data_IF_068468191194
#
_entry.id   IF_068468191194
#
_cell.length_a   1.000
_cell.length_b   1.000
_cell.length_c   1.000
_cell.angle_alpha   90.00
_cell.angle_beta   90.00
_cell.angle_gamma   90.00
#
_symmetry.space_group_name_H-M   'P 1'
#
loop_
_entity.id
_entity.type
_entity.pdbx_description
1 polymer ?
#
# COMPACT_ATOMS: atom_id res chain seq x y z
N UNK A 1 -34.20 3.94 -3.76
CA UNK A 1 -35.18 3.81 -2.92
C UNK A 1 -35.68 2.15 -3.26
N UNK A 2 -35.65 1.06 -2.59
CA UNK A 2 -36.77 0.10 -2.09
C UNK A 2 -35.99 -0.25 -0.61
N UNK A 3 -37.24 -0.45 0.09
CA UNK A 3 -36.24 -0.71 1.65
C UNK A 3 -36.24 0.08 2.62
N UNK A 4 -36.84 1.64 2.61
CA UNK A 4 -36.40 2.09 3.60
C UNK A 4 -35.03 2.65 4.40
N UNK A 5 -34.34 2.28 3.51
CA UNK A 5 -33.16 2.86 3.67
C UNK A 5 -32.35 4.61 3.41
N UNK A 6 -32.33 5.13 4.10
CA UNK A 6 -31.91 6.61 4.04
C UNK A 6 -30.32 6.26 3.21
N UNK A 7 -30.34 6.38 1.84
CA UNK A 7 -29.21 6.16 0.81
C UNK A 7 -28.12 7.41 1.85
N UNK A 8 -27.11 6.91 2.55
CA UNK A 8 -25.59 7.70 3.11
C UNK A 8 -25.21 8.37 1.45
N UNK A 9 -24.92 9.44 1.68
CA UNK A 9 -23.93 10.26 0.87
C UNK A 9 -22.78 9.71 1.01
N UNK A 10 -22.06 8.43 0.33
CA UNK A 10 -20.67 8.55 0.16
C UNK A 10 -19.88 10.36 -0.28
N UNK A 11 -19.23 10.60 0.89
CA UNK A 11 -17.92 11.51 0.20
C UNK A 11 -16.41 10.77 0.59
N UNK A 12 -15.91 10.44 -0.09
CA UNK A 12 -14.48 10.46 0.13
C UNK A 12 -14.49 8.63 0.64
N UNK A 13 -15.66 7.97 0.69
CA UNK A 13 -15.29 6.65 1.14
C UNK A 13 -16.35 6.46 2.44
N UNK A 14 -16.61 7.27 3.02
CA UNK A 14 -17.17 7.49 4.67
C UNK A 14 -18.84 7.67 4.51
N UNK A 15 -19.21 7.01 5.01
CA UNK A 15 -20.47 6.93 5.80
C UNK A 15 -20.68 7.20 7.11
N UNK A 16 -22.04 8.03 7.49
CA UNK A 16 -22.60 8.23 8.56
C UNK A 16 -24.32 8.07 9.06
N UNK A 17 -24.08 7.56 9.61
CA UNK A 17 -26.04 7.22 10.23
C UNK A 17 -26.53 6.96 11.63
N UNK A 18 -27.64 7.11 11.58
CA UNK A 18 -28.09 6.76 12.88
C UNK A 18 -29.50 5.62 12.89
N UNK A 19 -29.30 4.67 13.37
CA UNK A 19 -29.99 3.89 14.13
C UNK A 19 -30.41 3.07 15.04
N UNK A 20 -31.97 3.33 15.58
CA UNK A 20 -32.10 2.68 16.93
C UNK A 20 -31.62 3.28 17.96
N UNK A 21 -31.21 4.27 17.82
CA UNK A 21 -30.28 5.51 19.13
C UNK A 21 -28.85 4.90 19.28
N UNK A 22 -28.21 4.70 17.81
CA UNK A 22 -27.18 4.03 17.67
C UNK A 22 -26.33 5.15 16.91
N UNK A 23 -25.29 6.23 16.78
CA UNK A 23 -24.47 6.47 15.36
C UNK A 23 -23.44 5.51 15.30
N UNK A 24 -23.69 4.90 13.90
CA UNK A 24 -22.85 4.14 12.99
C UNK A 24 -21.92 4.95 12.22
N UNK A 25 -20.78 5.25 12.03
CA UNK A 25 -19.71 5.63 11.34
C UNK A 25 -18.79 4.50 10.40
N UNK A 26 -19.17 4.63 9.07
CA UNK A 26 -18.31 3.33 8.35
C UNK A 26 -17.26 4.01 7.19
N UNK A 27 -16.66 3.34 7.03
CA UNK A 27 -15.47 4.19 6.57
C UNK A 27 -14.68 2.55 5.41
N UNK A 28 -14.25 3.21 4.10
CA UNK A 28 -14.35 2.27 3.01
C UNK A 28 -13.14 2.63 2.28
N UNK A 29 -12.40 1.87 2.53
CA UNK A 29 -11.10 1.87 1.68
C UNK A 29 -10.71 0.80 0.74
N UNK A 30 -9.77 1.26 -0.66
CA UNK A 30 -9.60 0.67 -1.31
C UNK A 30 -8.07 -0.06 -1.01
N UNK A 31 -7.90 -0.86 -0.64
CA UNK A 31 -6.20 -1.40 -0.25
C UNK A 31 -5.79 -1.93 -1.92
N UNK A 32 -6.82 -2.25 -2.77
CA UNK A 32 -6.22 -2.60 -3.83
C UNK A 32 -5.61 -1.94 -4.56
N UNK A 33 -5.47 -0.71 -4.28
CA UNK A 33 -5.39 0.83 -5.09
C UNK A 33 -3.89 1.62 -3.98
N UNK A 34 -3.05 0.69 -3.32
CA UNK A 34 -1.89 0.87 -2.61
C UNK A 34 -1.17 -0.10 -3.16
N UNK A 35 0.24 0.46 -2.99
CA UNK A 35 1.64 -0.48 -3.50
C UNK A 35 1.56 -0.89 -2.11
N UNK A 36 1.93 -2.86 -2.29
CA UNK A 36 2.25 -3.45 -1.56
C UNK A 36 3.48 -3.44 -1.02
N UNK A 37 3.20 -3.03 0.57
CA UNK A 37 4.59 -2.53 1.46
C UNK A 37 5.51 -4.37 0.96
N UNK A 38 4.79 -5.12 1.27
CA UNK A 38 6.01 -6.29 1.31
C UNK A 38 6.64 -6.53 0.18
N UNK A 39 6.06 -5.88 -0.78
CA UNK A 39 6.99 -6.15 -2.34
C UNK A 39 7.63 -5.18 -2.79
N UNK A 40 7.84 -4.19 -2.39
CA UNK A 40 8.52 -3.13 -2.56
C UNK A 40 9.79 -2.99 -2.70
N UNK A 41 10.60 -2.47 -3.44
CA UNK A 41 12.36 -2.69 -3.02
C UNK A 41 12.43 -1.42 -2.43
N UNK A 42 13.59 -1.87 -1.71
CA UNK A 42 14.38 -0.71 -0.92
C UNK A 42 14.50 0.66 -2.19
N UNK A 43 14.56 0.31 -2.84
CA UNK A 43 14.38 1.87 -4.09
C UNK A 43 13.14 2.23 -3.81
N UNK A 44 12.10 0.96 -4.03
CA UNK A 44 10.32 1.39 -4.29
C UNK A 44 10.30 2.45 -2.76
N UNK A 45 10.74 2.17 -1.89
CA UNK A 45 10.54 2.45 -0.50
C UNK A 45 11.77 3.21 -0.31
N UNK A 46 12.21 3.97 -0.73
CA UNK A 46 13.30 5.30 -0.71
C UNK A 46 12.45 6.33 -1.47
N UNK A 47 12.77 6.33 -2.50
CA UNK A 47 11.29 6.80 -3.36
C UNK A 47 10.08 7.27 -3.14
N UNK A 48 9.01 5.71 -2.20
CA UNK A 48 7.88 6.16 -1.79
C UNK A 48 8.34 7.96 -0.42
N UNK A 49 8.72 7.63 0.43
CA UNK A 49 9.38 8.27 1.46
C UNK A 49 9.60 9.73 0.86
N UNK A 50 10.86 9.79 -0.10
CA UNK A 50 10.75 11.07 -1.03
C UNK A 50 9.23 12.04 -0.91
N UNK A 51 8.35 11.10 -1.77
CA UNK A 51 7.47 12.13 -2.65
C UNK A 51 6.55 12.37 -1.28
N UNK A 52 6.27 11.37 -0.34
CA UNK A 52 5.40 11.80 0.63
C UNK A 52 6.33 13.11 1.36
N UNK A 53 7.18 13.31 2.24
CA UNK A 53 7.88 14.33 2.49
C UNK A 53 8.00 15.76 1.64
N UNK A 54 8.11 15.50 0.47
CA UNK A 54 7.69 16.53 -0.85
C UNK A 54 6.57 16.92 -0.82
N UNK A 55 5.97 15.98 -0.28
CA UNK A 55 4.21 16.30 -0.70
C UNK A 55 3.85 17.39 0.92
N UNK A 56 4.48 16.72 1.74
CA UNK A 56 4.22 17.54 3.49
C UNK A 56 5.11 18.58 3.05
N UNK A 57 5.67 19.16 2.57
CA UNK A 57 7.09 20.43 2.12
C UNK A 57 6.23 20.95 1.56
N UNK A 58 5.70 21.12 0.08
CA UNK A 58 5.26 22.55 -0.14
C UNK A 58 3.96 23.10 0.33
N UNK A 59 3.99 24.07 0.53
CA UNK A 59 3.08 24.94 1.01
C UNK A 59 2.12 25.37 0.42
N UNK A 60 0.57 25.00 0.64
CA UNK A 60 0.08 25.60 -0.04
C UNK A 60 -0.02 27.24 -0.04
N UNK A 61 0.54 27.39 -1.66
CA UNK A 61 0.91 29.04 -2.21
C UNK A 61 -0.81 29.12 -2.59
N UNK A 62 -1.52 29.69 -2.24
CA UNK A 62 -2.33 31.16 -1.99
C UNK A 62 -1.86 32.04 -2.84
N UNK A 63 -2.53 32.04 -3.94
CA UNK A 63 -1.81 33.47 -4.80
C UNK A 63 -2.16 34.71 -4.37
N UNK A 64 -1.32 35.26 -3.83
CA UNK A 64 -1.09 36.36 -3.27
C UNK A 64 -1.47 37.58 -4.23
N UNK A 65 -2.52 37.97 -3.98
CA UNK A 65 -3.62 39.25 -4.96
C UNK A 65 -2.15 40.40 -5.01
N UNK A 66 -1.87 40.84 -6.20
CA UNK A 66 -0.95 41.99 -6.44
C UNK A 66 -1.70 43.28 -5.73
N UNK A 67 -1.00 43.92 -4.94
CA UNK A 67 -1.14 45.39 -4.64
C UNK A 67 -0.76 46.29 -4.41
N UNK A 68 0.44 47.02 -4.96
CA UNK A 68 0.87 48.05 -5.58
C UNK A 68 1.97 48.50 -4.24
N UNK A 69 3.43 48.68 -5.04
CA UNK A 69 4.82 48.94 -4.06
C UNK A 69 4.50 49.91 -3.28
N UNK A 70 5.30 50.27 -1.98
CA UNK A 70 6.71 50.93 -1.26
C UNK A 70 7.31 50.17 -0.62
N UNK A 71 8.58 50.21 -0.55
CA UNK A 71 9.69 49.61 -0.01
C UNK A 71 9.37 50.51 1.64
N UNK A 72 9.31 49.73 2.90
CA UNK A 72 9.92 49.70 4.23
C UNK A 72 10.23 48.46 4.54
N UNK A 73 11.53 49.07 5.36
CA UNK A 73 12.30 47.91 6.13
C UNK A 73 11.75 46.95 7.42
N UNK A 74 11.54 45.44 6.94
CA UNK A 74 10.58 44.54 8.20
C UNK A 74 11.87 43.99 9.05
N UNK A 75 11.75 43.74 10.09
CA UNK A 75 12.53 42.96 10.96
C UNK A 75 12.91 41.45 10.29
N UNK A 76 14.20 40.85 10.57
CA UNK A 76 14.66 39.43 9.98
C UNK A 76 13.77 38.56 11.07
N UNK A 77 12.45 38.16 10.43
CA UNK A 77 11.79 36.95 11.21
C UNK A 77 12.36 35.98 10.30
N UNK A 78 12.87 34.94 11.41
CA UNK A 78 13.96 34.00 10.55
C UNK A 78 12.74 32.62 9.98
N UNK A 79 13.43 32.71 8.67
CA UNK A 79 12.79 31.62 7.85
C UNK A 79 13.27 30.19 8.96
N UNK A 80 12.54 29.22 8.94
CA UNK A 80 13.34 28.03 9.47
C UNK A 80 13.77 27.39 8.35
N UNK A 81 15.13 27.67 8.58
CA UNK A 81 16.39 26.95 8.25
C UNK A 81 15.79 25.21 8.05
N UNK A 82 16.11 24.28 6.40
CA UNK A 82 15.40 23.23 6.57
C UNK A 82 16.55 21.91 6.98
N UNK A 83 17.21 22.65 8.24
CA UNK A 83 18.38 21.96 9.05
C UNK A 83 17.36 20.88 9.72
N UNK A 84 16.23 20.53 10.37
CA UNK A 84 15.72 19.90 11.48
C UNK A 84 15.36 18.80 11.42
N UNK A 85 14.21 18.09 10.11
CA UNK A 85 13.61 17.12 10.26
C UNK A 85 14.45 16.34 9.60
N UNK A 86 14.80 15.65 10.49
CA UNK A 86 16.15 14.43 10.74
C UNK A 86 15.36 13.41 9.56
N UNK A 87 15.33 13.16 7.96
CA UNK A 87 15.00 11.79 7.41
C UNK A 87 14.65 10.77 7.98
N UNK A 88 13.32 10.27 8.48
CA UNK A 88 12.94 9.03 8.72
C UNK A 88 13.43 7.84 8.06
N UNK A 89 14.57 7.38 8.44
CA UNK A 89 15.69 5.90 7.87
C UNK A 89 14.50 4.92 7.82
N UNK A 90 14.83 4.60 6.84
CA UNK A 90 13.48 3.01 6.57
C UNK A 90 14.46 1.77 6.78
N UNK A 91 15.39 1.91 7.21
CA UNK A 91 16.41 0.64 7.91
C UNK A 91 15.64 -0.07 8.75
N UNK A 92 15.23 0.15 9.73
CA UNK A 92 14.38 -0.77 11.06
C UNK A 92 13.05 -1.60 10.07
N UNK A 93 12.31 -1.22 9.34
CA UNK A 93 11.66 -1.99 8.38
C UNK A 93 12.32 -2.66 7.09
N UNK A 94 13.21 -2.59 6.38
CA UNK A 94 13.78 -3.31 5.92
C UNK A 94 14.76 -4.72 6.45
N UNK A 95 15.44 -4.36 7.81
CA UNK A 95 15.63 -5.12 8.28
C UNK A 95 14.95 -6.33 9.22
N UNK A 96 13.63 -5.34 9.40
CA UNK A 96 12.15 -6.17 9.88
C UNK A 96 11.87 -7.54 8.84
N UNK A 97 12.49 -7.50 7.37
CA UNK A 97 11.20 -7.79 6.67
C UNK A 97 12.33 -9.33 6.12
N UNK A 98 13.78 -8.91 5.94
CA UNK A 98 14.62 -9.70 5.10
C UNK A 98 15.27 -10.61 6.24
N UNK A 99 15.72 -11.82 6.11
CA UNK A 99 16.29 -12.55 6.49
C UNK A 99 17.84 -12.60 7.00
N UNK A 100 18.37 -11.42 6.22
CA UNK A 100 20.11 -11.32 6.71
C UNK A 100 19.77 -10.80 8.53
N UNK A 101 21.16 -11.53 8.48
CA UNK A 101 21.63 -11.42 10.78
C UNK A 101 22.21 -9.92 10.40
N UNK A 102 22.90 -9.34 9.92
CA UNK A 102 23.76 -8.13 10.01
C UNK A 102 22.42 -6.92 9.64
N UNK A 103 22.80 -6.31 11.06
CA UNK A 103 21.47 -4.97 10.94
C UNK A 103 22.20 -4.00 9.81
N UNK A 104 21.52 -2.98 9.26
CA UNK A 104 21.61 -1.91 8.34
C UNK A 104 22.19 -0.74 9.34
N UNK A 105 22.92 0.26 9.06
CA UNK A 105 23.42 1.60 9.88
C UNK A 105 22.49 1.55 10.75
N UNK A 106 21.09 2.62 10.54
CA UNK A 106 19.79 2.77 11.45
C UNK A 106 19.14 1.23 11.75
N UNK A 107 19.13 0.37 11.50
CA UNK A 107 18.40 -1.06 11.65
C UNK A 107 18.44 -1.94 12.99
N UNK A 108 18.14 -2.62 12.69
CA UNK A 108 17.70 -3.68 14.13
C UNK A 108 17.57 -5.21 13.60
N UNK A 109 17.94 -6.43 14.14
CA UNK A 109 18.13 -7.00 13.79
C UNK A 109 17.89 -8.24 15.26
N UNK A 110 17.83 -9.43 15.18
CA UNK A 110 17.74 -10.63 16.41
C UNK A 110 18.51 -9.60 17.89
N UNK A 111 19.27 -9.49 17.95
CA UNK A 111 19.84 -8.91 19.24
C UNK A 111 19.44 -7.97 19.45
N UNK A 112 19.45 -7.00 18.83
CA UNK A 112 18.31 -5.63 19.53
C UNK A 112 16.58 -6.01 20.28
N UNK A 113 15.97 -7.11 19.60
CA UNK A 113 15.12 -7.52 19.68
C UNK A 113 14.60 -8.48 21.18
N UNK A 114 16.01 -9.36 20.90
CA UNK A 114 15.86 -10.17 22.18
C UNK A 114 16.24 -9.02 23.41
N UNK A 115 16.91 -8.29 22.80
CA UNK A 115 17.14 -7.34 24.25
C UNK A 115 16.05 -6.47 24.80
N UNK A 116 15.07 -6.38 24.39
CA UNK A 116 13.61 -5.93 24.79
C UNK A 116 13.19 -6.62 25.71
N UNK A 117 12.11 -5.77 26.09
CA UNK A 117 11.13 -6.68 27.46
C UNK A 117 9.78 -6.40 27.21
N UNK A 118 9.16 -7.26 26.87
CA UNK A 118 9.61 -8.99 26.64
C UNK A 118 10.13 -8.92 25.27
N UNK A 119 11.46 -10.06 24.86
CA UNK A 119 11.81 -10.40 24.39
C UNK A 119 11.18 -10.92 23.20
N UNK A 120 11.18 -10.45 22.09
CA UNK A 120 10.69 -11.31 20.79
C UNK A 120 11.75 -11.30 19.19
N UNK A 121 11.54 -11.47 18.59
CA UNK A 121 11.88 -11.96 17.32
C UNK A 121 11.51 -11.17 16.14
N UNK A 122 12.52 -10.42 15.18
CA UNK A 122 11.82 -10.05 13.93
C UNK A 122 11.07 -10.66 13.14
N UNK A 123 10.46 -10.40 12.05
CA UNK A 123 9.80 -11.43 11.35
C UNK A 123 10.17 -12.00 10.58
N UNK A 124 11.73 -11.45 9.84
CA UNK A 124 12.02 -12.28 8.19
C UNK A 124 11.11 -12.65 7.67
N UNK A 125 10.09 -12.01 7.33
CA UNK A 125 9.02 -12.06 6.33
C UNK A 125 8.33 -10.87 6.21
N UNK A 126 6.96 -11.42 5.38
CA UNK A 126 5.96 -10.67 4.80
C UNK A 126 5.33 -9.74 6.26
N UNK A 127 5.09 -8.54 6.14
CA UNK A 127 4.28 -8.24 7.52
C UNK A 127 2.62 -8.77 7.22
N UNK A 128 2.25 -8.92 8.45
CA UNK A 128 0.71 -9.74 8.43
C UNK A 128 -0.32 -8.61 8.32
N UNK A 129 0.17 -7.63 9.25
CA UNK A 129 -0.67 -5.55 9.00
C UNK A 129 0.63 -4.68 9.26
N UNK A 130 -0.33 -3.92 8.52
CA UNK A 130 0.74 -2.38 8.87
C UNK A 130 0.98 -2.20 10.45
N UNK A 131 -0.21 -2.43 11.79
CA UNK A 131 0.24 -2.37 13.26
C UNK A 131 1.30 -3.11 13.30
N UNK A 132 2.08 -4.21 12.56
CA UNK A 132 3.22 -5.16 13.22
C UNK A 132 4.63 -3.51 12.59
N UNK A 133 4.47 -2.69 12.08
CA UNK A 133 5.28 -1.73 11.97
C UNK A 133 5.69 -0.89 13.26
N UNK A 134 4.93 -0.75 14.33
CA UNK A 134 5.22 -0.10 15.84
C UNK A 134 5.84 -0.53 16.17
N UNK A 135 6.30 -2.29 16.00
CA UNK A 135 7.22 -3.57 16.86
C UNK A 135 8.41 -3.05 16.16
N UNK A 136 8.67 -2.49 15.37
CA UNK A 136 9.82 -1.87 14.90
C UNK A 136 10.93 -1.04 15.80
N UNK A 137 12.10 -1.07 15.48
CA UNK A 137 12.62 0.40 15.85
C UNK A 137 12.58 1.16 15.40
N UNK A 138 11.92 2.38 16.08
CA UNK A 138 10.96 3.76 15.16
C UNK A 138 9.81 3.46 14.93
N UNK A 139 9.60 2.37 14.88
CA UNK A 139 8.23 1.68 14.35
C UNK A 139 6.95 2.95 13.82
N UNK A 140 7.01 3.42 15.36
CA UNK A 140 5.61 4.56 14.95
C UNK A 140 5.97 5.77 14.18
N UNK A 141 7.10 6.06 13.89
CA UNK A 141 7.20 6.90 12.46
C UNK A 141 7.19 7.24 11.60
N UNK A 142 7.67 5.41 11.45
CA UNK A 142 7.67 4.65 9.97
C UNK A 142 6.40 4.43 10.02
N UNK A 143 5.41 4.09 10.80
CA UNK A 143 3.95 3.85 10.58
C UNK A 143 3.36 4.92 10.07
N UNK A 144 3.36 5.99 11.01
CA UNK A 144 2.75 7.43 10.54
C UNK A 144 3.05 8.11 9.27
N UNK A 145 4.43 7.36 8.57
CA UNK A 145 4.75 8.06 7.51
C UNK A 145 4.37 7.34 6.16
N UNK A 146 4.20 5.57 6.45
CA UNK A 146 4.13 5.12 5.21
C UNK A 146 2.36 4.40 5.45
N UNK A 147 1.78 4.43 6.53
CA UNK A 147 0.70 3.40 6.66
C UNK A 147 -0.36 4.35 5.81
N UNK A 148 -0.72 5.32 5.20
CA UNK A 148 -1.42 6.49 4.35
C UNK A 148 -1.58 5.88 2.67
N UNK A 149 -0.55 5.44 2.75
CA UNK A 149 0.36 5.25 1.20
C UNK A 149 0.66 3.88 0.94
N UNK A 150 0.15 3.04 1.89
CA UNK A 150 0.85 1.27 1.38
C UNK A 150 -0.72 0.82 1.94
N UNK A 151 -0.32 -0.35 1.72
CA UNK A 151 -1.13 -1.69 2.13
C UNK A 151 -0.30 -2.95 2.54
N UNK A 152 -0.77 -3.74 3.03
CA UNK A 152 0.17 -5.27 3.10
C UNK A 152 -0.52 -6.56 2.23
N UNK A 153 -1.94 -6.59 1.99
CA UNK A 153 -2.77 -7.16 1.54
C UNK A 153 -2.56 -7.33 -0.08
N UNK A 154 -3.51 -7.97 -0.77
CA UNK A 154 -3.40 -8.08 -2.12
C UNK A 154 -2.70 -9.79 -1.96
N UNK A 155 -2.93 -10.25 -3.24
CA UNK A 155 -2.06 -10.88 -4.26
C UNK A 155 -1.19 -10.45 -4.35
N UNK A 156 -0.16 -11.79 -4.54
CA UNK A 156 1.48 -11.28 -4.96
C UNK A 156 1.71 -11.63 -6.79
N UNK A 157 2.32 -10.90 -7.15
CA UNK A 157 2.64 -11.13 -8.65
C UNK A 157 4.25 -11.74 -9.06
N UNK A 158 4.05 -12.76 -8.93
CA UNK A 158 5.77 -13.63 -9.12
C UNK A 158 6.67 -12.74 -10.47
N UNK A 159 5.60 -12.17 -11.26
CA UNK A 159 6.52 -11.36 -12.24
C UNK A 159 6.97 -9.87 -11.92
N UNK A 160 6.37 -9.23 -10.44
CA UNK A 160 6.86 -8.07 -10.46
C UNK A 160 7.54 -7.92 -8.99
N UNK A 161 7.88 -8.79 -8.40
CA UNK A 161 8.91 -8.90 -7.12
C UNK A 161 10.19 -9.73 -7.58
N UNK A 162 11.16 -8.93 -6.48
CA UNK A 162 12.71 -9.81 -6.26
C UNK A 162 12.26 -11.09 -5.97
N UNK A 163 13.93 -11.90 -6.23
CA UNK A 163 13.61 -13.51 -5.08
C UNK A 163 13.76 -13.07 -4.02
N UNK A 164 14.50 -12.09 -3.60
CA UNK A 164 14.48 -11.47 -1.88
C UNK A 164 12.71 -11.56 -1.24
N UNK A 165 12.13 -10.84 -2.30
CA UNK A 165 10.64 -10.66 -1.83
C UNK A 165 10.22 -11.59 -1.87
N UNK A 166 10.17 -12.72 -2.83
CA UNK A 166 9.96 -13.96 -3.52
C UNK A 166 10.21 -14.96 -2.10
N UNK A 167 10.94 -15.02 -1.70
CA UNK A 167 11.99 -15.90 -0.44
C UNK A 167 11.15 -15.33 0.94
N UNK A 168 11.29 -13.93 0.80
CA UNK A 168 10.30 -13.41 2.29
C UNK A 168 8.71 -14.03 2.21
N UNK A 169 8.19 -14.07 1.01
CA UNK A 169 7.30 -14.67 0.83
C UNK A 169 7.04 -16.32 1.14
N UNK A 170 7.79 -16.81 0.90
CA UNK A 170 7.36 -18.22 1.05
C UNK A 170 7.66 -18.27 2.64
N UNK A 171 8.89 -17.76 3.23
CA UNK A 171 8.97 -17.77 4.79
C UNK A 171 7.41 -17.36 5.13
N UNK A 172 6.77 -16.48 4.96
CA UNK A 172 5.71 -15.93 5.56
C UNK A 172 4.23 -17.37 5.66
N UNK A 173 4.64 -18.00 4.14
CA UNK A 173 3.43 -18.86 4.34
C UNK A 173 3.87 -20.12 4.31
N UNK A 174 4.86 -20.72 5.51
CA UNK A 174 5.70 -21.57 6.67
C UNK A 174 7.04 -21.70 6.67
N UNK A 175 7.35 -22.61 7.52
CA UNK A 175 8.55 -22.69 7.51
C UNK A 175 10.01 -23.63 7.32
N UNK A 176 10.47 -22.89 6.58
CA UNK A 176 11.66 -23.45 5.69
C UNK A 176 12.96 -23.29 5.82
N UNK A 177 13.67 -23.83 5.68
CA UNK A 177 15.19 -23.87 5.53
C UNK A 177 15.90 -22.75 5.35
N UNK A 178 16.52 -22.17 5.83
CA UNK A 178 17.31 -20.89 5.25
C UNK A 178 18.07 -20.82 3.99
N UNK A 179 18.74 -21.36 4.07
CA UNK A 179 19.94 -22.06 2.69
C UNK A 179 18.64 -22.77 1.39
N UNK A 180 17.69 -23.44 1.79
CA UNK A 180 16.79 -23.57 0.93
C UNK A 180 16.44 -22.84 0.46
N UNK A 181 15.77 -21.50 1.18
CA UNK A 181 15.39 -19.93 0.54
C UNK A 181 15.81 -19.47 -0.41
N UNK A 182 17.21 -19.38 0.21
CA UNK A 182 18.30 -18.81 -0.57
C UNK A 182 18.74 -18.90 -2.15
N UNK A 183 18.98 -20.92 -2.14
CA UNK A 183 18.95 -21.26 -3.30
C UNK A 183 17.59 -21.49 -4.49
N UNK A 184 16.26 -21.27 -3.77
CA UNK A 184 14.90 -21.12 -4.01
C UNK A 184 15.25 -19.35 -4.90
N UNK A 185 15.28 -18.04 -4.09
CA UNK A 185 15.62 -17.40 -4.71
C UNK A 185 16.46 -17.16 -5.72
N UNK A 186 17.73 -17.40 -6.05
CA UNK A 186 18.59 -17.78 -7.03
C UNK A 186 17.78 -18.29 -8.08
N UNK A 187 17.05 -19.69 -7.77
CA UNK A 187 16.78 -19.99 -8.77
C UNK A 187 15.19 -19.47 -9.75
N UNK A 188 14.68 -18.89 -8.59
CA UNK A 188 13.74 -17.76 -9.13
C UNK A 188 13.83 -16.62 -10.31
N UNK A 189 15.11 -15.95 -9.69
CA UNK A 189 15.52 -14.96 -10.52
C UNK A 189 16.53 -15.65 -11.82
N UNK A 190 17.01 -16.73 -11.61
CA UNK A 190 17.41 -17.08 -13.10
C UNK A 190 16.43 -17.57 -13.61
N UNK A 191 14.97 -18.31 -13.25
CA UNK A 191 13.98 -18.50 -14.36
C UNK A 191 13.14 -17.05 -15.07
N UNK A 192 13.36 -16.28 -14.34
CA UNK A 192 13.14 -14.67 -14.90
C UNK A 192 13.86 -14.37 -15.89
N UNK A 193 14.93 -14.69 -15.84
CA UNK A 193 16.15 -14.08 -16.59
C UNK A 193 16.13 -15.23 -18.35
N UNK A 194 15.80 -15.96 -17.82
CA UNK A 194 16.04 -17.09 -18.95
C UNK A 194 14.13 -17.39 -20.33
N UNK A 195 13.50 -16.63 -19.29
CA UNK A 195 11.90 -16.83 -19.31
C UNK A 195 11.43 -15.25 -19.41
N UNK A 196 10.66 -14.96 -19.95
CA UNK A 196 10.84 -13.54 -20.28
C UNK A 196 9.05 -13.16 -18.84
N UNK A 197 8.41 -14.59 -18.69
CA UNK A 197 7.26 -13.85 -18.10
C UNK A 197 6.31 -15.41 -17.44
N UNK A 198 6.17 -15.09 -15.98
CA UNK A 198 5.13 -16.51 -15.75
C UNK A 198 3.67 -15.71 -16.23
N UNK A 199 3.20 -16.64 -17.31
CA UNK A 199 1.90 -16.34 -17.80
C UNK A 199 0.58 -17.54 -16.71
N UNK A 200 1.55 -18.17 -15.84
CA UNK A 200 0.58 -19.00 -15.65
C UNK A 200 1.00 -19.14 -13.57
N UNK A 201 0.80 -19.02 -12.46
CA UNK A 201 0.93 -19.86 -11.44
C UNK A 201 1.61 -21.05 -11.30
N UNK A 202 1.05 -22.08 -12.25
CA UNK A 202 1.81 -23.30 -12.42
C UNK A 202 3.46 -23.44 -12.93
N UNK A 203 3.49 -22.38 -13.78
CA UNK A 203 4.74 -22.12 -14.02
C UNK A 203 5.97 -22.12 -12.94
N UNK A 204 5.56 -21.57 -12.03
CA UNK A 204 6.63 -21.63 -10.59
C UNK A 204 6.55 -23.05 -10.45
N UNK A 205 6.41 -24.00 -10.69
CA UNK A 205 7.07 -25.33 -10.34
C UNK A 205 7.58 -25.72 -11.50
N UNK A 206 8.08 -24.79 -12.29
CA UNK A 206 9.47 -25.03 -13.28
C UNK A 206 10.93 -24.50 -12.76
N UNK A 207 10.21 -23.76 -11.44
CA UNK A 207 12.04 -23.15 -10.96
C UNK A 207 12.50 -24.00 -9.90
N UNK A 208 13.82 -24.30 -10.03
CA UNK A 208 14.45 -25.35 -9.45
C UNK A 208 14.00 -25.21 -8.20
N UNK A 209 13.75 -26.46 -7.32
CA UNK A 209 13.77 -26.09 -5.93
C UNK A 209 12.45 -26.23 -5.21
N UNK A 210 11.47 -25.94 -6.23
CA UNK A 210 10.13 -25.96 -5.97
C UNK A 210 9.21 -27.10 -6.19
N UNK A 211 8.78 -27.56 -4.99
CA UNK A 211 8.58 -29.38 -5.42
C UNK A 211 7.17 -29.02 -5.49
N UNK A 212 6.10 -28.34 -4.79
CA UNK A 212 4.79 -28.14 -4.48
C UNK A 212 4.57 -26.21 -4.31
N UNK A 213 2.94 -25.82 -4.76
CA UNK A 213 2.69 -24.81 -4.86
C UNK A 213 1.69 -24.31 -4.23
N UNK A 214 1.03 -25.53 -3.25
CA UNK A 214 -0.52 -25.33 -2.87
C UNK A 214 -0.41 -24.53 -1.85
N UNK A 215 0.38 -24.72 -0.58
CA UNK A 215 0.35 -23.36 0.43
C UNK A 215 0.28 -22.16 0.06
N UNK A 216 0.91 -21.96 -1.01
CA UNK A 216 1.51 -20.53 -1.63
C UNK A 216 0.90 -20.00 -2.22
N UNK A 217 -0.09 -20.72 -3.56
CA UNK A 217 -0.67 -20.32 -4.59
C UNK A 217 -1.71 -19.08 -4.19
N UNK A 218 -2.86 -20.09 -3.06
CA UNK A 218 -3.89 -18.66 -3.09
C UNK A 218 -3.74 -17.39 -3.09
N UNK A 219 -2.41 -16.89 -2.29
CA UNK A 219 -1.67 -15.32 -2.18
C UNK A 219 -1.02 -15.36 -3.54
N UNK A 220 -1.35 -15.76 -4.91
CA UNK A 220 -0.76 -15.50 -6.12
C UNK A 220 -1.28 -14.94 -6.99
N UNK A 221 -1.23 -13.85 -7.93
CA UNK A 221 -1.84 -13.57 -8.42
C UNK A 221 -0.97 -13.35 -10.27
N UNK A 222 -1.32 -13.45 -11.73
CA UNK A 222 -0.27 -12.93 -12.77
C UNK A 222 -0.92 -11.58 -13.26
N UNK A 223 -1.87 -11.29 -12.80
CA UNK A 223 -1.99 -9.41 -13.09
C UNK A 223 -2.66 -9.02 -12.13
N UNK A 224 -3.05 -7.57 -12.16
CA UNK A 224 -3.77 -6.62 -11.58
C UNK A 224 -3.65 -6.66 -9.88
N UNK A 225 -2.00 -5.97 -9.42
CA UNK A 225 -1.87 -5.79 -8.43
C UNK A 225 -2.02 -4.24 -7.83
N UNK A 226 -2.39 -3.07 -8.39
CA UNK A 226 -3.09 -1.99 -8.42
C UNK A 226 -4.36 -1.45 -8.93
N UNK A 227 -5.36 -0.64 -8.58
CA UNK A 227 -6.35 -0.19 -8.92
C UNK A 227 -5.53 1.27 -10.10
N UNK A 228 -5.02 1.00 -11.11
CA UNK A 228 -4.72 2.42 -11.72
C UNK A 228 -6.03 3.80 -11.33
N UNK A 229 -7.37 3.26 -11.48
CA UNK A 229 -8.05 4.45 -11.00
C UNK A 229 -8.35 5.17 -9.66
N UNK A 230 -7.71 4.35 -8.87
CA UNK A 230 -7.95 4.55 -7.16
C UNK A 230 -7.07 4.77 -6.51
N UNK A 231 -5.85 4.56 -6.89
CA UNK A 231 -4.60 4.89 -6.77
C UNK A 231 -4.38 6.38 -6.30
N UNK A 232 -3.40 6.64 -5.17
CA UNK A 232 -2.98 8.24 -5.39
C UNK A 232 -1.67 8.48 -6.30
N UNK A 233 -1.91 9.85 -6.64
CA UNK A 233 -0.23 10.08 -7.33
C UNK A 233 0.95 9.48 -6.96
N UNK A 234 1.19 9.66 -5.58
CA UNK A 234 2.57 8.81 -5.25
C UNK A 234 2.07 7.40 -5.46
N UNK A 235 1.26 6.61 -4.88
CA UNK A 235 1.47 5.43 -4.67
C UNK A 235 1.84 4.69 -6.61
N UNK A 236 0.93 5.68 -7.38
CA UNK A 236 1.09 5.23 -8.83
C UNK A 236 2.25 5.27 -9.48
N UNK A 237 2.71 6.60 -8.90
CA UNK A 237 4.41 6.72 -9.45
C UNK A 237 5.28 5.73 -9.25
N UNK A 238 5.54 5.28 -7.33
CA UNK A 238 6.13 4.67 -7.14
C UNK A 238 6.51 3.05 -7.51
N UNK A 239 5.16 2.38 -8.05
CA UNK A 239 4.85 1.34 -8.95
C UNK A 239 5.09 1.72 -9.86
N UNK A 240 4.90 2.46 -10.58
CA UNK A 240 5.41 2.36 -12.25
C UNK A 240 7.19 2.57 -12.33
N UNK A 241 7.32 3.55 -11.43
CA UNK A 241 9.09 3.79 -11.51
C UNK A 241 10.05 2.45 -10.74
N UNK A 242 8.97 2.07 -10.00
CA UNK A 242 9.55 0.31 -9.87
C UNK A 242 9.71 -0.57 -10.98
N UNK A 243 8.49 -0.38 -11.89
CA UNK A 243 8.28 -0.98 -13.16
C UNK A 243 9.28 -0.62 -13.71
N UNK A 244 10.37 0.79 -14.29
CA UNK A 244 11.39 1.18 -14.71
C UNK A 244 10.22 1.91 -15.85
N UNK A 245 9.18 2.25 -15.60
CA UNK A 245 8.81 3.21 -16.42
C UNK A 245 9.22 4.59 -16.68
N UNK A 246 9.11 5.22 -17.86
CA UNK A 246 9.93 7.25 -17.37
C UNK A 246 9.06 8.24 -17.17
N UNK A 247 9.21 8.89 -16.76
CA UNK A 247 8.18 9.93 -16.00
C UNK A 247 7.46 10.25 -17.02
N UNK A 248 7.91 10.90 -18.13
CA UNK A 248 6.96 11.17 -19.11
C UNK A 248 5.83 9.98 -19.49
N UNK A 249 5.79 8.76 -19.71
CA UNK A 249 4.64 7.71 -19.59
C UNK A 249 3.98 7.82 -18.35
N UNK A 250 4.65 8.07 -17.13
CA UNK A 250 4.08 7.90 -15.66
C UNK A 250 2.90 9.05 -15.61
N UNK A 251 3.67 10.55 -16.32
CA UNK A 251 2.52 11.37 -16.33
C UNK A 251 1.22 11.40 -16.95
N UNK A 252 1.63 10.97 -18.32
CA UNK A 252 0.85 10.58 -19.56
C UNK A 252 -0.16 9.83 -18.83
N UNK A 253 -0.27 8.76 -18.16
CA UNK A 253 -0.91 7.68 -17.25
C UNK A 253 -1.90 8.48 -16.36
N UNK A 254 -1.00 9.55 -15.64
CA UNK A 254 -2.17 10.60 -14.52
C UNK A 254 -2.87 11.23 -15.83
N UNK A 255 -2.48 12.22 -16.44
CA UNK A 255 -3.20 12.68 -17.27
C UNK A 255 -4.40 12.22 -17.77
N UNK A 256 -3.96 10.90 -18.27
CA UNK A 256 -5.29 9.84 -18.63
C UNK A 256 -6.31 10.11 -17.69
N UNK A 257 -5.94 9.89 -16.58
CA UNK A 257 -6.52 8.96 -15.94
C UNK A 257 -7.47 10.49 -15.19
N UNK A 258 -6.66 11.95 -14.98
CA UNK A 258 -7.35 12.92 -14.65
C UNK A 258 -8.89 13.73 -15.41
N UNK A 259 -8.36 13.06 -17.06
CA UNK A 259 -9.65 12.98 -17.73
C UNK A 259 -10.75 12.43 -18.12
N UNK A 260 -10.65 11.01 -17.49
CA UNK A 260 -11.43 10.08 -17.37
C UNK A 260 -11.15 8.72 -16.32
N UNK A 261 -12.11 8.02 -15.72
CA UNK A 261 -11.56 6.76 -15.53
C UNK A 261 -11.26 5.63 -16.73
N UNK A 262 -9.82 5.18 -16.22
CA UNK A 262 -9.42 3.97 -17.10
C UNK A 262 -10.60 3.04 -17.24
N UNK A 263 -10.60 2.54 -17.81
CA UNK A 263 -12.00 1.62 -18.57
C UNK A 263 -11.27 -0.19 -18.63
N UNK A 264 -9.67 -0.14 -19.26
CA UNK A 264 -8.96 -0.86 -19.32
C UNK A 264 -7.34 -0.99 -19.39
N UNK A 265 -7.00 -2.00 -18.74
CA UNK A 265 -5.47 -1.46 -18.71
C UNK A 265 -4.70 -1.36 -20.12
N UNK A 266 -5.55 -1.88 -20.76
CA UNK A 266 -4.92 -1.59 -22.39
C UNK A 266 -4.63 -0.11 -23.11
N UNK A 267 -5.67 0.80 -22.01
CA UNK A 267 -6.06 2.39 -23.11
C UNK A 267 -4.67 2.88 -22.56
N UNK A 268 -3.43 2.30 -21.33
CA UNK A 268 -2.71 2.83 -20.87
C UNK A 268 -1.28 2.03 -21.96
N UNK A 269 -1.51 1.36 -22.36
CA UNK A 269 -0.29 0.56 -22.79
C UNK A 269 0.52 1.42 -23.85
N UNK A 270 0.17 2.03 -24.74
CA UNK A 270 0.63 2.80 -25.67
C UNK A 270 1.74 4.32 -24.77
N UNK A 271 0.89 4.94 -23.61
CA UNK A 271 1.46 5.79 -22.98
C UNK A 271 2.79 5.14 -21.77
N UNK A 272 2.53 3.56 -21.96
CA UNK A 272 3.92 2.89 -21.41
C UNK A 272 4.39 2.48 -22.07
N UNK A 273 4.71 2.68 -23.68
CA UNK A 273 5.85 2.21 -24.65
C UNK A 273 5.44 0.63 -24.60
N UNK A 274 4.34 -0.20 -24.08
CA UNK A 274 3.93 -1.92 -24.33
C UNK A 274 3.78 -1.62 -25.67
N UNK A 275 4.04 -2.94 -26.50
CA UNK A 275 3.92 -3.14 -28.22
C UNK A 275 3.45 -4.82 -27.74
N UNK A 276 3.80 -5.26 -27.02
CA UNK A 276 3.81 -6.56 -26.90
C UNK A 276 5.12 -7.54 -27.00
N UNK A 277 6.16 -6.68 -27.24
CA UNK A 277 7.81 -7.59 -27.76
C UNK A 277 8.20 -8.05 -26.53
N UNK A 278 8.53 -9.10 -26.64
CA UNK A 278 9.50 -10.14 -25.96
C UNK A 278 10.60 -9.38 -24.79
N UNK A 279 10.06 -9.05 -23.21
CA UNK A 279 10.85 -8.84 -22.53
C UNK A 279 10.75 -7.06 -22.16
N UNK A 280 9.86 -7.05 -22.66
CA UNK A 280 9.42 -5.83 -21.87
C UNK A 280 8.07 -5.75 -21.23
N UNK A 281 8.47 -5.15 -20.02
CA UNK A 281 7.38 -5.05 -18.83
C UNK A 281 6.02 -4.74 -19.41
N UNK A 282 4.89 -5.77 -19.11
CA UNK A 282 3.53 -6.00 -19.17
C UNK A 282 2.83 -5.36 -18.05
N UNK A 283 2.16 -3.78 -18.45
CA UNK A 283 1.47 -3.54 -17.61
C UNK A 283 0.19 -3.88 -16.65
N UNK A 284 -0.28 -4.96 -17.37
CA UNK A 284 -1.10 -6.02 -16.54
C UNK A 284 -0.67 -6.31 -15.36
N UNK A 285 0.72 -6.40 -15.28
CA UNK A 285 1.44 -6.74 -14.40
C UNK A 285 1.26 -6.63 -12.86
N UNK A 286 1.65 -4.69 -13.56
CA UNK A 286 1.09 -4.13 -12.27
C UNK A 286 -0.46 -3.44 -11.72
N UNK A 287 -0.91 -3.37 -13.06
CA UNK A 287 -2.17 -2.34 -13.06
C UNK A 287 -3.73 -3.51 -13.01
N UNK A 288 -4.51 -2.77 -12.27
CA UNK A 288 -5.85 -3.46 -12.71
C UNK A 288 -7.07 -2.32 -13.08
N UNK A 289 -7.53 -2.31 -13.62
CA UNK A 289 -9.13 -1.16 -13.12
C UNK A 289 -10.22 -1.85 -12.23
N UNK A 290 -10.10 -3.24 -11.82
CA UNK A 290 -11.17 -3.52 -10.55
C UNK A 290 -10.04 -3.66 -9.33
N UNK A 291 -10.78 -2.77 -8.46
CA UNK A 291 -10.90 -3.20 -7.02
C UNK A 291 -10.60 -4.69 -6.29
N UNK A 292 -10.06 -5.50 -5.94
CA UNK A 292 -10.55 -7.29 -5.44
C UNK A 292 -10.23 -6.86 -4.00
N UNK A 293 -9.18 -6.20 -3.19
CA UNK A 293 -9.31 -6.29 -1.33
C UNK A 293 -9.78 -4.69 -0.86
N UNK A 294 -10.86 -4.80 0.18
CA UNK A 294 -11.71 -3.49 0.50
C UNK A 294 -11.61 -3.60 2.17
N UNK A 295 -11.44 -2.66 2.76
CA UNK A 295 -10.96 -2.29 3.99
C UNK A 295 -12.11 -1.49 4.73
N UNK A 296 -13.05 -2.07 5.55
CA UNK A 296 -13.94 -1.26 6.16
C UNK A 296 -13.81 -1.02 8.12
N UNK A 297 -14.39 0.02 8.01
CA UNK A 297 -13.11 0.48 9.36
C UNK A 297 -14.78 1.44 9.81
N UNK A 298 -15.37 0.35 10.96
CA UNK A 298 -17.01 0.19 11.18
C UNK A 298 -16.78 0.83 13.26
N UNK A 299 -17.61 2.23 13.50
CA UNK A 299 -17.59 2.64 14.69
C UNK A 299 -19.04 2.37 14.84
N UNK A 300 -19.55 2.22 15.94
CA UNK A 300 -20.88 1.96 16.36
C UNK A 300 -20.99 2.78 18.26
N UNK A 301 -21.63 3.64 18.15
CA UNK A 301 -21.52 4.71 18.98
C UNK A 301 -22.98 4.84 19.93
N UNK A 302 -23.29 4.36 21.35
CA UNK A 302 -24.32 5.08 21.99
C UNK A 302 -24.88 6.08 21.80
N UNK A 303 -25.98 6.70 21.24
CA UNK A 303 -26.11 8.08 21.64
C UNK A 303 -26.69 8.40 22.85
N UNK A 304 -26.65 7.61 23.56
CA UNK A 304 -27.07 7.72 25.36
C UNK A 304 -26.22 7.32 26.30
N UNK A 305 -25.16 7.35 26.07
CA UNK A 305 -24.00 7.01 26.84
C UNK A 305 -22.66 6.85 25.86
N UNK A 306 -21.37 6.21 26.80
CA UNK A 306 -19.76 6.25 26.55
C UNK A 306 -19.83 4.70 25.73
N UNK A 307 -21.12 3.84 25.34
CA UNK A 307 -20.28 2.51 24.34
C UNK A 307 -20.40 3.04 23.64
N UNK A 308 -18.80 2.53 23.05
CA UNK A 308 -18.71 2.68 21.68
C UNK A 308 -18.13 0.79 21.18
N UNK A 309 -17.83 0.50 20.04
CA UNK A 309 -17.97 -0.84 19.41
C UNK A 309 -17.12 -0.35 18.07
N UNK A 310 -15.64 -1.26 17.80
CA UNK A 310 -15.19 -0.74 16.87
C UNK A 310 -14.70 -2.16 16.11
N UNK A 311 -14.90 -2.38 14.28
CA UNK A 311 -14.72 -3.40 13.74
C UNK A 311 -13.69 -2.47 12.68
N UNK A 312 -12.60 -3.04 12.64
CA UNK A 312 -11.51 -3.31 11.30
C UNK A 312 -11.71 -4.64 11.01
N UNK A 313 -11.86 -4.65 9.82
CA UNK A 313 -11.88 -5.84 8.64
C UNK A 313 -11.42 -5.78 7.49
N UNK A 314 -11.12 -6.78 6.77
CA UNK A 314 -10.57 -6.30 5.03
C UNK A 314 -10.88 -7.70 4.82
N UNK A 315 -11.54 -7.50 3.59
CA UNK A 315 -12.46 -8.57 2.46
C UNK A 315 -11.49 -8.52 1.51
N UNK A 316 -11.38 -9.80 0.52
CA UNK A 316 -11.03 -10.02 -1.00
C UNK A 316 -12.39 -10.37 -1.66
N UNK A 317 -12.61 -9.86 -2.77
CA UNK A 317 -14.02 -10.58 -3.47
C UNK A 317 -13.21 -10.76 -5.24
N UNK A 318 -13.80 -11.80 -5.28
CA UNK A 318 -13.31 -11.87 -7.06
C UNK A 318 -14.48 -12.46 -7.91
N UNK A 319 -14.34 -12.28 -9.27
CA UNK A 319 -15.24 -12.50 -9.68
C UNK A 319 -15.05 -13.96 -9.83
N UNK A 320 -16.36 -14.80 -9.64
CA UNK A 320 -16.74 -15.60 -9.71
C UNK A 320 -17.63 -16.33 -11.24
N UNK A 321 -15.92 -17.29 -11.97
CA UNK A 321 -16.50 -17.56 -13.13
C UNK A 321 -17.33 -17.07 -14.25
N UNK A 322 -17.62 -18.06 -15.26
CA UNK A 322 -18.37 -17.30 -16.25
C UNK A 322 -19.91 -17.01 -15.98
N UNK A 323 -20.58 -16.96 -14.16
CA UNK A 323 -21.42 -15.81 -14.32
C UNK A 323 -21.20 -14.71 -13.17
N UNK A 324 -19.95 -14.42 -13.38
CA UNK A 324 -19.26 -13.62 -12.32
C UNK A 324 -19.83 -12.84 -11.17
N UNK A 325 -20.18 -14.19 -10.27
CA UNK A 325 -21.10 -14.06 -9.08
C UNK A 325 -19.94 -13.62 -8.39
N UNK A 326 -20.03 -12.21 -7.38
CA UNK A 326 -18.38 -12.33 -6.57
C UNK A 326 -18.53 -12.72 -5.47
N UNK A 327 -17.50 -13.91 -4.95
CA UNK A 327 -17.05 -14.46 -4.11
C UNK A 327 -15.98 -13.49 -3.02
N UNK A 328 -16.35 -13.63 -2.16
CA UNK A 328 -16.25 -12.51 -0.97
C UNK A 328 -15.54 -13.40 0.29
N UNK A 329 -14.45 -12.50 0.30
CA UNK A 329 -13.96 -13.92 1.63
C UNK A 329 -13.13 -12.94 3.15
N UNK A 330 -13.16 -12.78 4.01
CA UNK A 330 -12.45 -11.79 4.79
C UNK A 330 -11.40 -12.67 4.82
N UNK A 331 -10.23 -11.62 4.94
CA UNK A 331 -9.09 -11.72 5.14
C UNK A 331 -8.13 -11.41 6.47
N UNK A 332 -9.06 -10.64 7.10
CA UNK A 332 -8.46 -9.92 8.21
C UNK A 332 -9.86 -9.60 9.15
N UNK A 333 -9.78 -9.52 10.12
CA UNK A 333 -10.88 -9.03 11.46
C UNK A 333 -10.10 -8.72 12.56
N UNK A 334 -10.65 -7.77 13.16
CA UNK A 334 -10.35 -7.01 14.56
C UNK A 334 -11.72 -6.31 15.09
N UNK A 335 -11.87 -6.57 16.64
CA UNK A 335 -12.88 -6.12 16.95
C UNK A 335 -12.42 -5.49 18.27
N UNK A 336 -12.80 -4.49 18.67
CA UNK A 336 -12.31 -3.55 19.54
C UNK A 336 -13.40 -2.64 20.70
N UNK A 337 -13.79 -3.02 21.90
CA UNK A 337 -14.81 -1.87 22.86
C UNK A 337 -14.12 -0.76 23.44
N UNK A 338 -15.43 -0.13 23.63
CA UNK A 338 -15.48 2.00 24.61
C UNK A 338 -13.77 2.12 24.61
N UNK A 339 -12.86 1.90 25.51
CA UNK A 339 -11.45 2.60 25.13
C UNK A 339 -10.59 1.86 24.43
N UNK A 340 -10.82 0.86 24.13
CA UNK A 340 -9.90 0.26 22.90
C UNK A 340 -10.23 0.57 21.85
N UNK A 341 -11.35 1.02 21.51
CA UNK A 341 -11.80 1.18 20.00
C UNK A 341 -10.80 2.55 19.30
N UNK A 342 -10.25 3.38 18.20
CA UNK A 342 -9.91 4.33 17.89
C UNK A 342 -10.67 5.27 17.96
N UNK A 343 -10.10 6.45 18.15
CA UNK A 343 -10.92 7.78 17.76
C UNK A 343 -11.55 7.47 16.34
N UNK A 344 -12.40 8.31 15.77
CA UNK A 344 -12.79 8.31 14.57
C UNK A 344 -11.87 9.39 13.58
N UNK A 345 -11.72 8.77 12.65
CA UNK A 345 -10.87 10.01 12.04
C UNK A 345 -11.85 11.13 12.06
N UNK A 346 -11.39 12.84 11.59
CA UNK A 346 -11.77 13.66 11.22
C UNK A 346 -11.77 13.73 9.85
N UNK A 347 -12.94 13.91 9.15
CA UNK A 347 -12.92 14.37 7.75
C UNK A 347 -12.19 15.56 7.37
N UNK A 348 -11.52 15.94 6.47
CA UNK A 348 -10.33 16.88 6.48
C UNK A 348 -11.75 17.74 5.34
N UNK A 349 -12.27 19.11 5.90
CA UNK A 349 -12.85 19.74 5.76
C UNK A 349 -12.33 19.86 3.81
N UNK A 350 -12.97 19.54 3.39
CA UNK A 350 -12.75 20.02 1.35
C UNK A 350 -12.28 21.70 1.55
N UNK A 351 -10.99 21.49 1.48
CA UNK A 351 -10.46 23.52 0.86
C UNK A 351 -11.43 23.67 0.29
N UNK A 352 -12.28 25.54 0.65
CA UNK A 352 -12.91 25.81 -0.49
C UNK A 352 -12.71 26.12 -0.68
N UNK A 353 -13.04 25.46 -2.08
CA UNK A 353 -12.25 26.28 -3.63
C UNK A 353 -12.72 27.73 -3.24
N UNK A 354 -12.15 28.43 -2.94
CA UNK A 354 -12.59 29.91 -3.21
C UNK A 354 -11.79 30.52 -4.65
N UNK A 355 -12.52 30.58 -5.58
CA UNK A 355 -12.77 31.68 -6.27
C UNK A 355 -13.68 30.89 -7.69
N UNK A 356 -15.11 31.62 -7.41
CA UNK A 356 -15.85 32.23 -8.64
C UNK A 356 -15.64 33.06 -9.86
#
# INVERSE_FOLDING_TARGET
KKDGYQVATIIGGRADLEKDGYQVTIMIEDEGSKPNLNTLSDKGLGLLSQLIESKNIQPTVTPAADNSGTPTETPTVGNPSPSDTQQISLDPLLDWRDRNTEPRPEGAKLDYYQGLNPPYKPRDGFLASLEEMKQMKNGAQIYDLLAPEVTVFGKINPNTISGEAFSNFLNSTGEYQQGWLDTVADQFETYRRDHTRFDTIEMLKNVQGIITIEQFKPFLQISGACNVNMASDIGLTVLLKEANYSDSAIQGVLNLRKAGPIKQVAEVNGLLGYSGVKGQVHPDDYLTTVSTIIHYRIWVRSGKGTGCYYLDTVWQREAGGLKKDWQITQISFRELWNQAAPEIPKLEEPKENEED
#
